data_IF_101932367406
#
_entry.id   IF_101932367406
#
_cell.length_a   1.000
_cell.length_b   1.000
_cell.length_c   1.000
_cell.angle_alpha   90.00
_cell.angle_beta   90.00
_cell.angle_gamma   90.00
#
_symmetry.space_group_name_H-M   'P 1'
#
loop_
_entity.id
_entity.type
_entity.pdbx_description
1 polymer ?
#
# COMPACT_ATOMS: atom_id res chain seq x y z
N UNK A 1 45.99 -27.97 12.89
CA UNK A 1 44.61 -28.16 12.88
C UNK A 1 43.68 -26.49 12.96
N UNK A 2 43.92 -25.82 11.87
CA UNK A 2 43.33 -24.30 12.81
C UNK A 2 41.80 -24.45 12.30
N UNK A 3 41.11 -23.84 13.46
CA UNK A 3 39.71 -23.94 12.65
C UNK A 3 39.46 -22.64 13.18
N UNK A 4 38.87 -22.42 11.54
CA UNK A 4 38.11 -20.80 11.29
C UNK A 4 36.94 -20.11 11.98
N UNK A 5 36.73 -20.36 12.94
CA UNK A 5 35.56 -19.68 13.39
C UNK A 5 35.26 -18.16 12.92
N UNK A 6 34.77 -18.19 11.60
CA UNK A 6 34.55 -17.05 10.82
C UNK A 6 33.40 -16.86 11.70
N UNK A 7 33.52 -15.18 12.25
CA UNK A 7 33.08 -14.08 13.05
C UNK A 7 32.24 -13.32 11.81
N UNK A 8 31.13 -13.81 11.84
CA UNK A 8 30.19 -13.25 10.70
C UNK A 8 29.66 -11.89 11.47
N UNK A 9 29.93 -10.51 11.04
CA UNK A 9 29.70 -9.41 11.40
C UNK A 9 27.97 -9.47 10.96
N UNK A 10 27.25 -9.27 11.76
CA UNK A 10 25.53 -8.49 11.25
C UNK A 10 25.67 -7.44 10.36
N UNK A 11 25.20 -7.50 9.27
CA UNK A 11 24.89 -6.57 8.26
C UNK A 11 24.22 -5.50 9.05
N UNK A 12 25.02 -4.21 8.86
CA UNK A 12 24.50 -3.08 9.23
C UNK A 12 22.76 -3.13 9.30
N UNK A 13 21.85 -2.95 10.24
CA UNK A 13 20.37 -2.69 10.13
C UNK A 13 19.94 -1.84 9.66
N UNK A 14 19.97 -1.04 8.08
CA UNK A 14 19.43 0.56 7.56
C UNK A 14 18.37 0.79 8.73
N UNK A 15 18.21 1.70 9.09
CA UNK A 15 16.63 2.25 10.21
C UNK A 15 15.99 2.80 8.42
N UNK A 16 14.88 1.75 8.38
CA UNK A 16 14.16 2.21 7.16
C UNK A 16 13.60 3.67 7.43
N UNK A 17 13.82 4.41 5.85
CA UNK A 17 13.78 5.66 6.05
C UNK A 17 12.35 6.49 6.54
N UNK A 18 11.53 5.29 6.64
CA UNK A 18 10.19 5.75 7.09
C UNK A 18 9.87 5.16 8.70
N UNK A 19 10.15 5.86 9.54
CA UNK A 19 9.81 5.35 10.90
C UNK A 19 8.19 4.82 10.54
N UNK A 20 8.34 3.58 11.13
CA UNK A 20 6.96 2.72 11.12
C UNK A 20 6.83 3.63 12.44
N UNK A 21 5.51 4.73 11.91
CA UNK A 21 4.72 5.77 13.15
C UNK A 21 4.42 4.57 13.97
N UNK A 22 3.97 4.95 14.80
CA UNK A 22 3.31 4.06 15.62
C UNK A 22 1.88 4.54 15.42
N UNK A 23 1.46 4.04 14.26
CA UNK A 23 0.37 4.45 13.56
C UNK A 23 -1.17 3.83 14.06
N UNK A 24 -1.45 5.28 15.17
CA UNK A 24 -2.93 4.51 16.32
C UNK A 24 -3.93 5.02 14.84
N UNK A 25 -4.02 4.34 14.25
CA UNK A 25 -5.47 4.03 13.38
C UNK A 25 -6.63 4.11 14.28
N UNK A 26 -6.60 5.89 14.61
CA UNK A 26 -8.17 6.13 15.34
C UNK A 26 -9.02 6.19 14.40
N UNK A 27 -8.64 6.24 13.14
CA UNK A 27 -9.84 6.08 12.05
C UNK A 27 -9.35 4.78 11.14
N UNK A 28 -8.45 4.27 11.29
CA UNK A 28 -8.24 3.34 9.97
C UNK A 28 -8.61 3.08 8.38
N UNK A 29 -9.95 3.06 8.47
CA UNK A 29 -11.30 2.75 7.47
C UNK A 29 -10.73 4.44 6.22
N UNK A 30 -11.19 5.61 7.41
CA UNK A 30 -11.38 6.96 6.99
C UNK A 30 -9.44 7.12 6.10
N UNK A 31 -8.68 6.76 6.84
CA UNK A 31 -7.22 6.74 6.31
C UNK A 31 -6.95 5.75 5.34
N UNK A 32 -7.64 4.66 4.97
CA UNK A 32 -7.92 3.95 3.77
C UNK A 32 -8.27 4.61 2.62
N UNK A 33 -9.72 5.20 2.81
CA UNK A 33 -10.71 5.52 1.77
C UNK A 33 -9.66 7.10 1.34
N UNK A 34 -9.14 8.35 2.41
CA UNK A 34 -8.28 8.65 1.60
C UNK A 34 -7.22 8.47 0.74
N UNK A 35 -6.22 7.21 1.06
CA UNK A 35 -4.82 6.72 0.38
C UNK A 35 -5.65 6.50 -0.97
N UNK A 36 -6.78 5.75 -1.08
CA UNK A 36 -7.17 5.26 -2.32
C UNK A 36 -7.56 6.52 -2.95
N UNK A 37 -8.22 7.65 -2.60
CA UNK A 37 -8.59 9.05 -3.29
C UNK A 37 -7.57 9.92 -3.72
N UNK A 38 -6.11 9.45 -3.18
CA UNK A 38 -5.00 10.11 -3.79
C UNK A 38 -4.44 9.32 -4.71
N UNK A 39 -4.69 7.70 -4.43
CA UNK A 39 -3.83 6.95 -5.21
C UNK A 39 -4.31 7.48 -7.14
N UNK A 40 -5.91 7.64 -6.57
CA UNK A 40 -7.14 7.87 -7.85
C UNK A 40 -6.28 9.15 -8.15
N UNK A 41 -5.92 10.15 -7.69
CA UNK A 41 -5.73 11.50 -8.11
C UNK A 41 -4.44 11.21 -8.64
N UNK A 42 -3.54 10.38 -8.67
CA UNK A 42 -2.14 9.86 -8.99
C UNK A 42 -2.25 9.09 -10.22
N UNK A 43 -2.72 8.62 -10.79
CA UNK A 43 -3.47 7.45 -11.47
C UNK A 43 -3.57 8.72 -12.69
N UNK A 44 -5.32 9.47 -12.34
CA UNK A 44 -5.43 10.28 -13.16
C UNK A 44 -4.41 11.47 -13.96
N UNK A 45 -3.36 11.82 -13.00
CA UNK A 45 -2.26 12.47 -13.71
C UNK A 45 -1.19 12.00 -14.48
N UNK A 46 -1.04 10.45 -14.04
CA UNK A 46 -0.19 9.77 -14.87
C UNK A 46 -0.63 9.92 -16.31
N UNK A 47 -2.00 9.52 -16.53
CA UNK A 47 -2.58 9.86 -17.67
C UNK A 47 -2.85 10.73 -18.33
N UNK A 48 -2.65 12.26 -17.94
CA UNK A 48 -2.60 13.30 -18.40
C UNK A 48 -0.96 13.74 -19.38
N UNK A 49 -0.16 12.97 -18.74
CA UNK A 49 0.76 13.07 -18.20
C UNK A 49 1.37 12.13 -19.77
N UNK A 50 0.41 11.20 -19.91
CA UNK A 50 1.07 10.16 -21.19
C UNK A 50 0.11 10.51 -22.48
N UNK A 51 -0.37 11.51 -22.71
CA UNK A 51 -0.98 12.33 -23.84
C UNK A 51 -0.09 11.92 -24.81
N UNK A 52 1.25 12.39 -24.72
CA UNK A 52 2.07 12.38 -25.72
C UNK A 52 2.81 11.57 -25.91
N UNK A 53 2.91 9.94 -24.69
CA UNK A 53 3.74 9.03 -25.01
C UNK A 53 2.99 8.00 -25.90
N UNK A 54 4.19 7.14 -26.70
CA UNK A 54 3.69 6.09 -27.96
C UNK A 54 2.98 4.94 -26.90
N UNK A 55 3.53 5.08 -25.19
CA UNK A 55 2.51 3.98 -24.80
C UNK A 55 0.80 4.69 -23.93
N UNK A 56 0.33 5.43 -24.29
CA UNK A 56 -0.60 6.02 -23.81
C UNK A 56 -1.78 4.94 -23.95
N UNK A 57 -1.90 4.42 -24.92
CA UNK A 57 -3.32 3.18 -24.71
C UNK A 57 -2.46 2.21 -23.85
N UNK A 58 -1.68 1.67 -23.16
CA UNK A 58 -0.91 0.78 -22.20
C UNK A 58 -1.20 1.66 -20.69
N UNK A 59 -1.12 2.83 -20.43
CA UNK A 59 -0.83 3.49 -19.68
C UNK A 59 -2.60 4.01 -19.41
N UNK A 60 -3.13 4.17 -20.04
CA UNK A 60 -4.85 4.08 -19.99
C UNK A 60 -5.56 2.78 -19.36
N UNK A 61 -5.08 1.74 -19.94
CA UNK A 61 -5.48 0.66 -19.81
C UNK A 61 -5.13 0.13 -18.07
N UNK A 62 -3.71 0.25 -18.10
CA UNK A 62 -3.13 0.56 -16.39
C UNK A 62 -3.60 0.90 -15.24
N UNK A 63 -4.47 2.05 -16.01
CA UNK A 63 -4.60 3.13 -14.91
C UNK A 63 -5.73 2.80 -14.42
N UNK A 64 -7.12 2.24 -15.55
CA UNK A 64 -8.30 2.11 -15.01
C UNK A 64 -8.10 0.20 -14.70
N UNK A 65 -7.23 -0.49 -14.55
CA UNK A 65 -7.04 -1.68 -13.98
C UNK A 65 -6.79 -1.63 -12.25
N UNK A 66 -5.94 -0.23 -12.25
CA UNK A 66 -5.75 0.17 -10.93
C UNK A 66 -6.30 0.51 -10.34
N UNK A 67 -7.44 1.08 -10.82
CA UNK A 67 -8.33 2.30 -9.81
C UNK A 67 -9.61 0.87 -9.49
N UNK A 68 -10.16 0.31 -10.41
CA UNK A 68 -10.35 -1.03 -10.26
C UNK A 68 -10.07 -2.30 -8.90
N UNK A 69 -8.89 -1.97 -8.86
CA UNK A 69 -8.30 -2.66 -7.79
C UNK A 69 -8.19 -2.24 -6.84
N UNK A 70 -8.35 -0.67 -6.45
CA UNK A 70 -8.50 0.53 -5.63
C UNK A 70 -9.65 -0.07 -4.67
N UNK A 71 -10.52 0.05 -5.53
CA UNK A 71 -12.28 -0.30 -5.26
C UNK A 71 -12.17 -1.53 -4.81
N UNK A 72 -11.85 -2.13 -4.95
CA UNK A 72 -11.76 -3.39 -4.31
C UNK A 72 -11.03 -3.73 -2.91
N UNK A 73 -9.94 -3.09 -3.16
CA UNK A 73 -9.16 -2.91 -1.65
C UNK A 73 -10.11 -2.21 -0.58
N UNK A 74 -11.10 -1.26 -0.92
CA UNK A 74 -11.59 -0.31 -0.33
C UNK A 74 -12.47 -1.58 0.52
N UNK A 75 -13.22 -1.95 -0.18
CA UNK A 75 -14.26 -3.04 0.10
C UNK A 75 -14.09 -3.71 1.00
N UNK A 76 -12.97 -4.95 0.32
CA UNK A 76 -12.49 -6.18 0.98
C UNK A 76 -11.52 -5.18 2.29
N UNK A 77 -11.14 -3.43 2.53
CA UNK A 77 -10.75 -3.45 4.02
C UNK A 77 -11.69 -2.80 4.90
N UNK A 78 -13.03 -2.07 4.28
CA UNK A 78 -14.22 -1.69 5.07
C UNK A 78 -14.35 -3.37 5.65
N UNK A 79 -14.70 -4.54 4.78
CA UNK A 79 -15.25 -5.80 5.03
C UNK A 79 -14.40 -6.56 6.59
N UNK A 80 -13.01 -6.48 6.48
CA UNK A 80 -12.00 -6.59 7.32
C UNK A 80 -12.50 -5.61 8.87
N UNK A 81 -12.62 -4.88 8.51
CA UNK A 81 -12.96 -4.05 10.11
C UNK A 81 -14.30 -4.05 10.66
N UNK A 82 -15.32 -4.56 9.49
CA UNK A 82 -16.70 -5.06 10.36
C UNK A 82 -16.44 -6.65 10.59
N UNK A 83 -15.67 -7.33 10.48
CA UNK A 83 -15.61 -8.58 10.98
C UNK A 83 -14.38 -8.74 12.31
N UNK A 84 -14.02 -7.58 12.40
CA UNK A 84 -13.20 -7.10 13.05
C UNK A 84 -13.92 -7.25 14.15
N UNK A 85 -15.01 -6.35 14.76
CA UNK A 85 -15.81 -5.60 15.24
C UNK A 85 -17.02 -6.25 15.66
N UNK A 86 -17.72 -7.45 14.71
CA UNK A 86 -18.23 -8.13 14.87
C UNK A 86 -17.99 -9.61 15.47
N UNK A 87 -16.85 -9.72 16.15
CA UNK A 87 -16.43 -10.47 16.92
C UNK A 87 -15.87 -10.22 18.00
N UNK A 88 -15.70 -9.26 18.10
CA UNK A 88 -15.51 -8.35 19.57
C UNK A 88 -16.92 -8.29 20.09
N UNK A 89 -18.27 -8.25 20.06
CA UNK A 89 -19.74 -8.48 20.57
C UNK A 89 -19.90 -10.14 20.86
N UNK A 90 -18.87 -10.80 20.43
CA UNK A 90 -19.69 -12.34 20.59
C UNK A 90 -18.29 -12.96 21.97
N UNK A 91 -17.62 -11.90 22.50
CA UNK A 91 -16.58 -12.74 23.97
C UNK A 91 -17.24 -12.01 24.92
#
# INVERSE_FOLDING_TARGET
MANPQGRVLPFPRRPSPIPAADYQAQNAQGDAELRAALLRELLEDLTSHAEHSTDRLRIRLATLAANDLLDELVVLYRRALSQLQGRSSHE
#
